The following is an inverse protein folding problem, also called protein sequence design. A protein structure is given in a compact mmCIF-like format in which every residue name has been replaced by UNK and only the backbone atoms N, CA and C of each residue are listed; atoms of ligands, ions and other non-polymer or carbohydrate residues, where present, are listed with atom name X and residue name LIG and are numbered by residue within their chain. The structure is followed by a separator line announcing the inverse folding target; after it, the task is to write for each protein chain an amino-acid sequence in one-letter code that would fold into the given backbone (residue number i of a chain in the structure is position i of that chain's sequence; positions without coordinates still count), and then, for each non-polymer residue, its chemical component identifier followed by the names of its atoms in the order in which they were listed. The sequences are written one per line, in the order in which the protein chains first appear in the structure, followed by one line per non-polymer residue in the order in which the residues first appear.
data_IF_429488381179
#
_entry.id   IF_429488381179
#
_cell.length_a   1.000
_cell.length_b   1.000
_cell.length_c   1.000
_cell.angle_alpha   90.00
_cell.angle_beta   90.00
_cell.angle_gamma   90.00
#
_symmetry.space_group_name_H-M   'P 1'
#
loop_
_entity.id
_entity.type
_entity.pdbx_description
1 polymer ?
#
# COMPACT_ATOMS: atom_id res chain seq x y z
N UNK A 1 -17.95 -5.28 9.29
CA UNK A 1 -17.77 -5.45 7.65
C UNK A 1 -16.42 -5.18 7.38
N UNK A 2 -15.61 -6.11 6.73
CA UNK A 2 -14.17 -6.58 6.55
C UNK A 2 -14.18 -5.12 5.35
N UNK A 3 -13.00 -4.28 5.31
CA UNK A 3 -12.27 -3.85 4.67
C UNK A 3 -11.27 -4.34 3.92
N UNK A 4 -11.54 -3.49 2.08
CA UNK A 4 -10.25 -4.28 1.20
C UNK A 4 -9.16 -3.03 1.53
N UNK A 5 -7.78 -3.70 1.69
CA UNK A 5 -6.89 -2.53 2.13
C UNK A 5 -5.70 -3.47 1.39
N UNK A 6 -5.00 -2.26 0.49
CA UNK A 6 -4.12 -2.26 -0.51
C UNK A 6 -2.43 -2.13 0.63
N UNK A 7 -1.95 -3.28 0.55
CA UNK A 7 -0.77 -3.11 1.08
C UNK A 7 0.21 -2.82 0.21
N UNK A 8 1.24 -1.87 -0.04
CA UNK A 8 2.05 -1.52 -0.92
C UNK A 8 3.96 -1.60 -0.46
N UNK A 9 4.29 -2.48 -0.19
CA UNK A 9 5.70 -2.50 0.05
C UNK A 9 7.02 -3.22 -0.64
N UNK A 10 7.88 -3.17 -0.48
CA UNK A 10 8.96 -3.64 -1.88
C UNK A 10 9.37 -4.79 -0.55
N UNK A 11 9.22 -5.15 0.59
CA UNK A 11 9.57 -6.05 1.27
C UNK A 11 8.59 -6.90 1.38
N UNK A 12 9.03 -8.40 1.13
CA UNK A 12 7.78 -9.53 1.33
C UNK A 12 7.63 -9.76 2.86
N UNK A 13 8.56 -9.81 4.08
CA UNK A 13 8.39 -9.96 5.56
C UNK A 13 7.26 -8.51 5.97
N UNK A 14 7.27 -7.49 5.42
CA UNK A 14 6.42 -6.61 5.49
C UNK A 14 5.09 -6.37 5.58
N UNK A 15 5.18 -7.19 4.30
CA UNK A 15 4.09 -7.21 3.67
C UNK A 15 3.05 -8.26 4.00
N UNK A 16 3.34 -9.28 4.61
CA UNK A 16 2.93 -10.34 5.24
C UNK A 16 2.53 -10.18 6.62
N UNK A 17 3.56 -9.75 7.52
CA UNK A 17 3.21 -9.18 8.56
C UNK A 17 2.17 -7.92 8.99
N UNK A 18 2.17 -6.97 7.92
CA UNK A 18 0.75 -6.00 8.31
C UNK A 18 -0.24 -6.68 7.67
N UNK A 19 -0.13 -7.29 6.43
CA UNK A 19 -1.48 -8.14 6.20
C UNK A 19 -1.89 -8.91 7.54
N UNK A 20 -1.08 -9.60 8.13
CA UNK A 20 -1.38 -10.71 9.17
C UNK A 20 -2.13 -10.04 10.36
N UNK A 21 -2.02 -8.84 10.55
CA UNK A 21 -2.44 -7.83 11.57
C UNK A 21 -3.66 -7.58 11.09
N UNK A 22 -3.49 -7.12 9.35
CA UNK A 22 -5.09 -6.58 9.09
C UNK A 22 -5.91 -7.69 9.02
N UNK A 23 -6.11 -8.56 8.79
CA UNK A 23 -6.60 -9.99 8.40
C UNK A 23 -7.14 -10.54 9.56
N UNK A 24 -5.96 -10.51 11.00
CA UNK A 24 -6.86 -10.84 11.83
C UNK A 24 -7.82 -10.09 12.72
N UNK A 25 -8.17 -8.80 12.12
CA UNK A 25 -8.82 -8.11 12.44
C UNK A 25 -10.38 -7.61 11.09
N UNK A 26 -10.05 -9.15 10.83
CA UNK A 26 -10.99 -9.26 9.76
C UNK A 26 -11.44 -8.54 8.38
N UNK A 27 -9.98 -7.69 8.05
CA UNK A 27 -10.16 -6.76 6.58
C UNK A 27 -9.58 -8.06 5.92
N UNK A 28 -9.82 -7.73 4.69
CA UNK A 28 -9.61 -8.38 3.28
C UNK A 28 -8.09 -7.38 2.80
N UNK A 29 -7.31 -8.15 2.65
CA UNK A 29 -5.93 -7.28 2.06
C UNK A 29 -5.59 -8.29 0.90
N UNK A 30 -5.12 -6.97 -0.06
CA UNK A 30 -4.28 -7.35 -1.79
C UNK A 30 -2.81 -6.49 -1.28
N UNK A 31 -1.65 -7.36 -1.58
CA UNK A 31 -0.61 -7.21 -1.23
C UNK A 31 -0.11 -6.49 -2.74
N UNK A 32 0.76 -5.34 -2.82
CA UNK A 32 1.55 -5.42 -4.00
C UNK A 32 3.39 -4.80 -3.68
N UNK A 33 4.28 -5.03 -4.66
CA UNK A 33 5.45 -4.84 -4.28
C UNK A 33 6.27 -3.80 -4.94
N UNK A 34 5.18 -2.52 -5.42
CA UNK A 34 5.78 -1.91 -6.64
C UNK A 34 5.00 -1.05 -6.93
N UNK A 35 5.05 0.02 -7.66
CA UNK A 35 4.37 1.08 -8.09
C UNK A 35 2.81 0.27 -8.86
N UNK A 36 4.01 -0.26 -10.04
CA UNK A 36 3.05 -0.75 -11.15
C UNK A 36 2.08 -1.94 -10.50
N UNK A 37 1.98 -2.43 -9.97
CA UNK A 37 1.18 -3.32 -8.82
C UNK A 37 0.19 -2.86 -8.32
N UNK A 38 0.31 -1.87 -7.46
CA UNK A 38 -0.20 -0.65 -6.93
C UNK A 38 -1.21 -0.12 -7.62
N UNK A 39 -0.64 0.69 -8.65
CA UNK A 39 -1.46 1.32 -9.51
C UNK A 39 -2.48 0.42 -9.95
N UNK A 40 -2.21 -0.70 -11.04
CA UNK A 40 -2.80 -1.45 -11.41
C UNK A 40 -4.40 -1.94 -10.33
N UNK A 41 -3.81 -2.69 -9.34
CA UNK A 41 -4.64 -3.20 -8.01
C UNK A 41 -5.84 -2.38 -7.59
N UNK A 42 -5.19 -1.05 -7.55
CA UNK A 42 -6.09 -0.20 -7.25
C UNK A 42 -7.36 0.16 -8.41
N UNK A 43 -7.05 -0.02 -9.96
CA UNK A 43 -7.77 0.08 -11.21
C UNK A 43 -8.52 -0.70 -11.03
N UNK A 44 -8.45 -2.14 -10.68
CA UNK A 44 -9.12 -3.17 -10.52
C UNK A 44 -10.30 -3.10 -10.11
N UNK A 45 -10.15 -2.60 -8.43
CA UNK A 45 -10.97 -2.55 -7.51
C UNK A 45 -10.25 -1.65 -6.36
N UNK A 46 -11.57 -0.47 -6.20
CA UNK A 46 -10.79 0.43 -5.58
C UNK A 46 -10.25 -0.07 -4.16
N UNK A 47 -9.78 0.23 -3.19
CA UNK A 47 -9.63 -0.14 -2.35
C UNK A 47 -10.15 0.88 -1.31
N UNK A 48 -10.24 0.26 -0.12
CA UNK A 48 -10.98 1.69 0.80
C UNK A 48 -10.02 1.99 1.97
N UNK A 49 -8.54 1.48 1.46
CA UNK A 49 -7.46 2.34 2.58
C UNK A 49 -5.87 1.85 1.23
N UNK A 50 -5.39 2.85 1.65
CA UNK A 50 -3.87 1.80 1.02
C UNK A 50 -2.93 2.09 1.97
N UNK A 51 -1.90 1.30 2.28
CA UNK A 51 -1.19 1.57 3.45
C UNK A 51 -0.12 1.32 2.55
N UNK A 52 0.74 2.75 2.61
CA UNK A 52 2.30 2.94 1.07
C UNK A 52 3.27 3.19 2.17
N UNK A 53 4.15 1.84 1.54
CA UNK A 53 5.63 2.61 1.86
C UNK A 53 6.19 4.05 0.96
N UNK A 54 7.02 4.15 1.58
CA UNK A 54 7.63 5.33 1.23
C UNK A 54 8.98 4.92 0.47
N UNK A 55 9.60 4.12 0.82
CA UNK A 55 10.66 3.65 0.13
C UNK A 55 10.28 2.24 -0.55
N UNK A 56 10.00 2.47 -2.06
CA UNK A 56 9.70 1.39 -2.83
C UNK A 56 10.62 1.08 -3.58
N UNK A 57 12.01 0.19 -3.12
CA UNK A 57 13.20 -0.37 -3.94
C UNK A 57 12.79 -1.54 -5.14
N UNK A 58 13.53 -0.51 -5.99
CA UNK A 58 12.99 -1.65 -7.62
C UNK A 58 12.12 -1.20 -8.20
N UNK A 59 11.47 0.07 -7.60
CA UNK A 59 9.94 0.24 -8.07
C UNK A 59 10.25 1.25 -9.59
N UNK A 60 9.33 1.45 -9.92
CA UNK A 60 9.82 2.28 -11.20
C UNK A 60 9.57 4.17 -10.80
N UNK A 61 8.44 4.05 -9.73
CA UNK A 61 7.71 4.92 -9.10
C UNK A 61 8.60 4.68 -7.56
N UNK A 62 8.53 6.16 -6.71
CA UNK A 62 8.66 5.76 -5.24
C UNK A 62 7.34 5.85 -5.05
N UNK A 63 7.62 6.01 -3.10
CA UNK A 63 6.29 5.76 -2.66
C UNK A 63 5.46 7.00 -2.49
N UNK A 64 5.89 8.60 -2.77
CA UNK A 64 5.84 9.73 -2.69
C UNK A 64 5.34 9.85 -4.57
N UNK A 65 5.59 9.52 -5.22
CA UNK A 65 4.60 9.66 -6.67
C UNK A 65 3.75 8.60 -6.89
N UNK A 66 3.86 7.43 -6.57
CA UNK A 66 2.40 6.98 -6.18
C UNK A 66 1.29 7.55 -5.43
N UNK A 67 2.06 7.92 -3.90
CA UNK A 67 1.20 9.13 -3.31
C UNK A 67 0.24 9.77 -4.07
N UNK A 68 1.43 11.18 -4.78
CA UNK A 68 0.32 11.88 -5.86
C UNK A 68 -0.49 11.26 -6.92
N UNK A 69 -0.17 10.42 -7.42
CA UNK A 69 -1.25 9.78 -8.09
C UNK A 69 -2.51 9.39 -8.12
N UNK A 70 -2.41 8.66 -6.71
CA UNK A 70 -3.63 8.22 -6.14
C UNK A 70 -4.42 8.92 -5.87
N UNK A 71 -4.09 10.64 -5.26
CA UNK A 71 -4.69 11.47 -4.98
C UNK A 71 -5.03 12.86 -5.92
N UNK A 72 -4.20 12.20 -7.06
CA UNK A 72 -4.65 12.89 -8.31
C UNK A 72 -6.09 12.35 -8.74
N UNK A 73 -6.19 11.01 -8.87
CA UNK A 73 -7.11 10.51 -8.86
C UNK A 73 -8.09 9.48 -8.50
N UNK A 74 -7.86 9.33 -7.25
CA UNK A 74 -8.80 9.15 -6.09
C UNK A 74 -8.20 9.88 -5.25
N UNK A 75 -9.06 11.16 -4.96
CA UNK A 75 -8.82 12.18 -4.35
C UNK A 75 -9.57 11.99 -2.44
N UNK A 76 -10.38 10.68 -2.86
CA UNK A 76 -10.76 10.40 -1.41
C UNK A 76 -10.65 9.07 -0.94
N UNK A 77 -9.49 8.83 -1.65
CA UNK A 77 -9.21 7.12 -1.49
C UNK A 77 -7.86 7.85 0.00
N UNK A 78 -8.47 6.93 0.92
CA UNK A 78 -7.45 7.20 1.86
C UNK A 78 -6.00 6.15 2.74
N UNK A 79 -5.10 7.27 2.54
CA UNK A 79 -3.36 6.25 2.28
C UNK A 79 -3.11 6.66 3.22
N UNK A 80 -2.17 5.95 4.12
CA UNK A 80 -1.17 5.94 5.49
C UNK A 80 -0.12 4.99 4.63
N UNK A 81 0.84 6.57 5.12
CA UNK A 81 2.49 6.25 5.00
C UNK A 81 3.08 5.72 5.81
N UNK A 82 3.72 4.35 5.81
CA UNK A 82 4.72 4.30 6.49
C UNK A 82 5.99 3.99 5.74
N UNK A 83 7.17 4.29 6.32
CA UNK A 83 8.72 4.30 6.46
C UNK A 83 9.10 3.70 7.04
N UNK A 84 9.21 2.17 5.78
CA UNK A 84 8.74 0.80 6.60
C UNK A 84 10.70 0.64 6.55
N UNK A 85 11.63 1.09 6.06
CA UNK A 85 12.63 1.05 6.10
C UNK A 85 13.25 1.77 7.55
N UNK A 86 12.57 1.93 8.61
CA UNK A 86 12.62 2.89 9.62
C UNK A 86 13.90 2.83 9.81
N UNK A 87 14.04 2.96 9.87
CA UNK A 87 15.04 4.01 10.28
C UNK A 87 14.59 4.57 11.19
N UNK A 88 14.38 4.56 11.94
CA UNK A 88 13.98 5.36 13.15
C UNK A 88 15.50 5.94 13.47
N UNK A 89 15.61 6.22 13.21
CA UNK A 89 16.43 6.73 14.13
C UNK A 89 16.51 7.41 14.19
#
# INVERSE_FOLDING_TARGET
MASDILVVDDETDIRDLVSGILEDEGHRCRLARDSDEALRAIEERRPHLVILDIWLQGSRLDGLEVLSIIKKVHPDLPVVIISGHGNIE
#
